data_IF_701218551591
#
_entry.id   IF_701218551591
#
_cell.length_a   1.000
_cell.length_b   1.000
_cell.length_c   1.000
_cell.angle_alpha   90.00
_cell.angle_beta   90.00
_cell.angle_gamma   90.00
#
_symmetry.space_group_name_H-M   'P 1'
#
loop_
_entity.id
_entity.type
_entity.pdbx_description
1 polymer ?
#
# COMPACT_ATOMS: atom_id res chain seq x y z
N UNK A 1 -1.06 -15.48 14.55
CA UNK A 1 -1.05 -15.78 13.71
C UNK A 1 -0.32 -14.90 12.37
N UNK A 2 0.75 -15.20 11.42
CA UNK A 2 1.02 -14.73 10.71
C UNK A 2 0.50 -12.93 9.95
N UNK A 3 -0.59 -13.22 10.25
CA UNK A 3 -1.74 -11.76 10.45
C UNK A 3 -1.49 -10.93 11.50
N UNK A 4 -0.78 -11.10 12.17
CA UNK A 4 -0.48 -9.66 13.61
C UNK A 4 -0.49 -8.63 13.29
N UNK A 5 -1.25 -7.98 14.20
CA UNK A 5 -1.23 -6.69 13.41
C UNK A 5 -2.13 -5.69 14.75
N UNK A 6 -1.81 -4.17 14.67
CA UNK A 6 -2.63 -3.41 15.64
C UNK A 6 -4.40 -3.88 15.27
N UNK A 7 -4.70 -3.56 16.80
CA UNK A 7 -6.06 -3.94 17.19
C UNK A 7 -6.92 -2.20 17.69
N UNK A 8 -7.74 -2.44 17.31
CA UNK A 8 -8.70 -0.73 17.76
C UNK A 8 -9.99 -0.79 17.87
N UNK A 9 -10.28 -0.96 19.11
CA UNK A 9 -11.25 -0.66 20.06
C UNK A 9 -12.00 0.27 20.40
N UNK A 10 -13.48 0.26 19.99
CA UNK A 10 -13.73 1.87 20.18
C UNK A 10 -15.74 1.86 20.47
N UNK A 11 -15.66 2.77 21.46
CA UNK A 11 -17.75 2.89 21.71
C UNK A 11 -18.33 3.78 21.07
N UNK A 12 -19.62 3.60 21.56
CA UNK A 12 -20.21 4.46 20.34
C UNK A 12 -20.45 5.97 20.63
N UNK A 13 -19.31 6.64 21.56
CA UNK A 13 -18.62 7.96 22.03
C UNK A 13 -17.36 8.10 21.32
N UNK A 14 -16.94 7.30 20.35
CA UNK A 14 -15.95 7.33 19.45
C UNK A 14 -14.53 7.53 20.90
N UNK A 15 -14.72 6.90 21.98
CA UNK A 15 -13.47 6.50 22.59
C UNK A 15 -12.63 5.87 22.25
N UNK A 16 -11.60 5.79 21.93
CA UNK A 16 -10.59 4.52 20.61
C UNK A 16 -9.47 4.25 22.04
N UNK A 17 -9.43 2.90 21.46
CA UNK A 17 -8.02 2.16 22.10
C UNK A 17 -7.26 1.46 20.72
N UNK A 18 -6.02 1.84 21.10
CA UNK A 18 -4.91 1.12 19.51
C UNK A 18 -4.05 0.40 20.59
N UNK A 19 -4.18 -0.61 20.66
CA UNK A 19 -3.29 -1.95 21.07
C UNK A 19 -2.47 -2.59 19.59
N UNK A 20 -1.18 -2.63 20.11
CA UNK A 20 -0.04 -2.97 19.02
C UNK A 20 0.90 -4.01 19.57
N UNK A 21 1.87 -4.34 18.68
CA UNK A 21 3.34 -4.96 19.14
C UNK A 21 4.19 -3.25 18.93
N UNK A 22 4.91 -3.47 19.97
CA UNK A 22 5.75 -1.95 20.17
C UNK A 22 7.27 -2.24 19.70
N UNK A 23 7.72 -3.53 19.51
CA UNK A 23 9.18 -4.16 19.43
C UNK A 23 8.52 -5.68 18.55
N UNK A 24 9.43 -6.34 17.95
CA UNK A 24 10.00 -7.27 17.44
C UNK A 24 8.35 -7.80 16.32
N UNK A 25 8.34 -6.74 15.85
CA UNK A 25 7.26 -6.48 14.64
C UNK A 25 6.67 -8.23 13.74
N UNK A 26 7.75 -8.36 12.74
CA UNK A 26 8.05 -9.66 12.50
C UNK A 26 7.47 -10.98 12.90
N UNK A 27 7.82 -10.23 14.03
CA UNK A 27 7.54 -12.23 15.72
C UNK A 27 6.33 -11.64 16.13
N UNK A 28 5.85 -10.63 16.23
CA UNK A 28 4.82 -10.40 17.51
C UNK A 28 3.39 -10.89 16.38
N UNK A 29 2.41 -10.87 17.02
CA UNK A 29 1.08 -11.95 17.12
C UNK A 29 0.24 -11.80 18.02
N UNK A 30 -0.79 -11.54 17.37
CA UNK A 30 -2.12 -11.33 18.67
C UNK A 30 -3.17 -12.37 17.88
N UNK A 31 -3.83 -12.76 18.50
CA UNK A 31 -5.02 -13.73 17.86
C UNK A 31 -6.05 -13.45 18.74
N UNK A 32 -7.48 -13.47 18.17
CA UNK A 32 -8.95 -13.40 18.75
C UNK A 32 -9.35 -14.97 19.29
N UNK A 33 -9.64 -15.16 20.55
CA UNK A 33 -9.65 -16.40 20.94
C UNK A 33 -11.54 -16.51 21.45
N UNK A 34 -12.46 -16.68 21.05
CA UNK A 34 -13.92 -16.27 21.17
C UNK A 34 -14.50 -14.89 20.82
N UNK A 35 -15.08 -14.42 21.65
CA UNK A 35 -15.59 -12.84 21.20
C UNK A 35 -15.23 -11.97 22.49
N UNK A 36 -14.82 -12.85 23.42
CA UNK A 36 -14.44 -12.14 24.78
C UNK A 36 -12.16 -11.57 25.48
N UNK A 37 -12.02 -12.55 24.56
CA UNK A 37 -10.29 -12.91 24.82
C UNK A 37 -9.70 -12.52 23.73
N UNK A 38 -8.53 -11.66 23.85
CA UNK A 38 -7.62 -11.52 23.14
C UNK A 38 -6.41 -11.46 23.53
N UNK A 39 -5.30 -12.42 22.56
CA UNK A 39 -4.38 -12.82 23.34
C UNK A 39 -2.72 -12.06 21.98
N UNK A 40 -1.58 -12.25 23.04
CA UNK A 40 -0.54 -11.47 22.36
C UNK A 40 0.66 -12.15 23.23
N UNK A 41 1.47 -12.13 21.84
CA UNK A 41 2.81 -13.25 22.28
C UNK A 41 3.37 -13.04 20.70
N UNK A 42 4.14 -14.11 20.34
CA UNK A 42 5.14 -14.69 19.12
C UNK A 42 3.93 -14.99 18.14
N UNK A 43 4.59 -15.16 17.14
CA UNK A 43 3.85 -16.21 15.88
C UNK A 43 4.46 -17.64 16.59
N UNK A 44 2.89 -18.58 15.81
CA UNK A 44 2.89 -19.77 16.21
C UNK A 44 3.73 -20.88 15.55
N UNK A 45 4.67 -20.75 14.72
CA UNK A 45 5.75 -21.41 14.24
C UNK A 45 6.87 -21.56 14.57
N UNK A 46 7.49 -20.32 15.39
CA UNK A 46 8.42 -20.29 15.85
C UNK A 46 9.53 -21.93 16.39
N UNK A 47 10.67 -22.36 15.76
CA UNK A 47 11.01 -23.59 15.93
C UNK A 47 11.48 -22.92 17.98
N UNK A 48 12.21 -22.00 17.98
CA UNK A 48 12.99 -21.87 19.32
C UNK A 48 12.80 -20.61 20.09
N UNK A 49 12.49 -20.23 21.39
CA UNK A 49 12.53 -18.91 21.70
C UNK A 49 13.51 -18.84 22.63
N UNK A 50 14.80 -18.14 21.99
CA UNK A 50 15.91 -18.26 23.54
C UNK A 50 15.51 -17.37 24.61
N UNK A 51 16.60 -17.83 25.79
CA UNK A 51 16.32 -17.44 27.32
C UNK A 51 16.09 -15.43 26.77
N UNK A 52 15.52 -14.99 27.62
CA UNK A 52 15.68 -13.68 27.77
C UNK A 52 14.90 -12.85 26.26
N UNK A 53 14.15 -13.36 25.43
CA UNK A 53 13.62 -12.88 24.67
C UNK A 53 12.51 -12.21 24.81
N UNK A 54 12.15 -10.87 24.73
CA UNK A 54 11.23 -9.94 25.18
C UNK A 54 10.59 -9.43 23.35
N UNK A 55 9.28 -9.29 23.89
CA UNK A 55 8.06 -8.46 22.75
C UNK A 55 7.30 -7.50 23.59
N UNK A 56 7.75 -6.18 23.38
CA UNK A 56 7.10 -5.22 23.82
C UNK A 56 5.52 -4.89 22.67
N UNK A 57 4.49 -4.60 24.31
CA UNK A 57 3.35 -4.25 23.22
C UNK A 57 2.78 -2.75 23.74
N UNK A 58 2.03 -2.22 22.82
CA UNK A 58 1.56 -0.37 22.94
C UNK A 58 0.26 -0.61 22.98
N UNK A 59 -0.06 0.48 24.14
CA UNK A 59 -1.86 0.44 24.61
C UNK A 59 -1.54 1.85 24.18
N UNK A 60 -2.53 2.26 23.65
CA UNK A 60 -2.91 3.63 23.16
C UNK A 60 -4.09 4.30 23.30
N UNK A 61 -4.59 5.11 24.35
CA UNK A 61 -5.97 5.53 24.13
C UNK A 61 -6.46 7.12 23.77
N UNK A 62 -7.50 7.21 23.15
CA UNK A 62 -8.08 8.62 22.79
C UNK A 62 -9.78 8.75 22.73
N UNK A 63 -9.78 10.11 23.54
CA UNK A 63 -11.14 9.99 23.47
C UNK A 63 -11.90 11.47 22.43
N UNK A 64 -11.09 11.82 21.31
CA UNK A 64 -10.77 12.77 20.28
C UNK A 64 -11.61 12.09 19.01
N UNK A 65 -11.96 10.45 18.84
CA UNK A 65 -12.50 9.63 17.66
C UNK A 65 -10.79 8.69 17.41
N UNK A 66 -11.68 7.75 16.54
CA UNK A 66 -11.16 6.27 16.03
C UNK A 66 -10.04 7.03 15.11
N UNK A 67 -9.80 7.88 14.36
CA UNK A 67 -8.94 8.74 13.46
C UNK A 67 -7.65 9.44 13.91
N UNK A 68 -7.83 9.93 15.47
CA UNK A 68 -7.42 10.70 15.84
C UNK A 68 -6.39 9.77 16.89
N UNK A 69 -7.00 8.57 17.48
CA UNK A 69 -6.33 7.66 17.85
C UNK A 69 -5.19 6.95 17.25
N UNK A 70 -5.68 6.42 16.22
CA UNK A 70 -4.34 5.85 14.99
C UNK A 70 -3.46 6.92 14.94
N UNK A 71 -3.79 8.20 14.75
CA UNK A 71 -3.25 9.37 14.54
C UNK A 71 -1.54 9.42 15.76
N UNK A 72 -2.37 9.09 16.78
CA UNK A 72 -1.72 9.47 17.49
C UNK A 72 -0.69 8.39 18.32
N UNK A 73 -1.09 7.07 17.71
CA UNK A 73 -0.46 5.73 17.98
C UNK A 73 0.80 6.14 17.21
N UNK A 74 0.73 6.37 16.07
CA UNK A 74 1.62 6.37 14.48
C UNK A 74 2.42 7.17 15.24
N UNK A 75 1.73 8.38 15.41
CA UNK A 75 3.03 9.82 16.03
C UNK A 75 3.86 9.10 16.98
N UNK A 76 3.90 8.73 18.02
CA UNK A 76 4.30 7.65 18.82
C UNK A 76 5.29 6.69 18.23
N UNK A 77 4.69 6.03 17.31
CA UNK A 77 5.39 4.97 16.98
C UNK A 77 6.92 5.27 16.19
N UNK A 78 6.30 6.52 14.95
CA UNK A 78 7.52 6.95 14.02
C UNK A 78 8.51 7.93 15.09
N UNK A 79 7.99 8.19 15.96
CA UNK A 79 8.78 9.33 16.79
C UNK A 79 9.91 8.18 17.55
N UNK A 80 9.10 7.11 17.92
CA UNK A 80 10.21 6.09 18.54
C UNK A 80 11.42 5.29 17.61
N UNK A 81 10.91 5.37 17.11
CA UNK A 81 11.54 4.56 15.62
C UNK A 81 12.37 5.64 15.13
N UNK A 82 11.78 7.09 14.84
CA UNK A 82 12.67 8.05 14.17
C UNK A 82 12.36 7.83 12.68
N UNK A 83 11.19 7.44 12.71
CA UNK A 83 10.71 7.72 10.98
C UNK A 83 10.43 9.07 10.77
N UNK A 84 10.82 9.65 9.25
CA UNK A 84 10.38 10.94 9.00
C UNK A 84 10.14 10.95 7.86
N UNK A 85 9.29 11.67 7.40
CA UNK A 85 8.74 12.07 5.90
C UNK A 85 9.05 12.19 5.06
N UNK A 86 10.80 12.73 5.41
CA UNK A 86 11.80 13.24 4.27
C UNK A 86 11.87 12.03 2.94
N UNK A 87 11.66 10.79 3.32
CA UNK A 87 11.79 9.83 1.91
C UNK A 87 10.73 10.11 1.08
N UNK A 88 10.17 10.18 2.02
CA UNK A 88 8.02 10.74 1.23
C UNK A 88 7.93 11.75 0.37
N UNK A 89 8.81 12.68 0.77
CA UNK A 89 8.90 14.25 -0.05
C UNK A 89 10.00 14.25 -1.15
N UNK A 90 10.65 13.14 -0.80
CA UNK A 90 11.28 13.18 -2.43
C UNK A 90 11.08 12.21 -3.18
N UNK A 91 10.03 11.10 -2.97
CA UNK A 91 9.81 9.94 -3.65
C UNK A 91 9.10 10.64 -5.22
N UNK A 92 9.38 10.35 -6.40
CA UNK A 92 8.96 10.62 -7.69
C UNK A 92 7.36 10.19 -7.60
N UNK A 93 7.28 9.16 -7.04
CA UNK A 93 6.10 8.18 -7.49
C UNK A 93 5.07 8.41 -6.65
N UNK A 94 4.80 9.40 -5.75
CA UNK A 94 4.45 10.08 -4.99
C UNK A 94 4.17 11.52 -5.15
N UNK A 95 4.75 12.09 -5.95
CA UNK A 95 4.56 13.52 -6.68
C UNK A 95 4.34 14.01 -7.82
N UNK A 96 4.50 12.71 -8.48
CA UNK A 96 4.28 12.76 -9.95
C UNK A 96 3.33 11.52 -10.60
N UNK A 97 2.72 11.99 -11.40
CA UNK A 97 1.84 10.81 -12.77
C UNK A 97 2.80 9.79 -13.00
N UNK A 98 2.21 8.51 -12.58
CA UNK A 98 2.94 7.21 -13.11
C UNK A 98 2.58 6.59 -13.87
N UNK A 99 2.67 5.31 -14.47
CA UNK A 99 2.26 4.51 -15.63
C UNK A 99 2.77 3.26 -14.97
N UNK A 100 1.41 2.52 -14.74
CA UNK A 100 1.67 1.03 -14.39
C UNK A 100 1.11 -0.18 -15.20
N UNK A 101 2.25 -1.11 -15.27
CA UNK A 101 1.79 -2.26 -16.08
C UNK A 101 1.51 -3.53 -14.62
N UNK A 102 1.06 -2.99 -13.97
CA UNK A 102 0.42 -3.97 -12.29
C UNK A 102 -0.45 -4.88 -13.43
N UNK A 103 -0.95 -6.49 -12.12
CA UNK A 103 -2.30 -6.69 -12.86
C UNK A 103 -3.57 -5.84 -13.00
N UNK A 104 -4.04 -5.89 -13.94
CA UNK A 104 -5.51 -4.96 -14.11
C UNK A 104 -4.74 -4.30 -15.20
N UNK A 105 -4.11 -3.67 -15.90
CA UNK A 105 -3.54 -3.21 -16.46
C UNK A 105 -3.55 -3.45 -18.07
N UNK A 106 -4.28 -2.46 -18.88
CA UNK A 106 -4.24 -3.49 -20.45
C UNK A 106 -2.77 -3.91 -20.59
N UNK A 107 -1.68 -3.34 -20.37
CA UNK A 107 0.11 -4.10 -20.48
C UNK A 107 0.30 -5.41 -19.56
N UNK A 108 -0.50 -5.37 -18.98
CA UNK A 108 -0.19 -6.79 -17.76
C UNK A 108 0.08 -8.33 -18.68
N UNK A 109 1.05 -8.43 -18.41
CA UNK A 109 0.96 -9.73 -19.70
C UNK A 109 0.71 -10.08 -21.13
N UNK A 110 0.76 -8.00 -21.66
CA UNK A 110 0.29 -8.30 -22.87
C UNK A 110 1.04 -6.87 -23.44
N UNK A 111 1.16 -6.87 -25.09
CA UNK A 111 1.99 -5.89 -25.44
C UNK A 111 1.08 -5.45 -26.76
N UNK A 112 1.42 -4.23 -27.37
CA UNK A 112 0.84 -4.06 -28.79
C UNK A 112 1.12 -5.01 -30.08
N UNK A 113 0.41 -5.13 -30.65
CA UNK A 113 0.25 -6.09 -31.49
C UNK A 113 1.23 -6.15 -32.66
N UNK A 114 2.71 -7.32 -32.75
CA UNK A 114 3.91 -7.21 -33.11
C UNK A 114 4.85 -6.65 -32.62
N UNK A 115 4.52 -5.75 -31.46
CA UNK A 115 6.01 -5.31 -30.47
C UNK A 115 6.14 -6.17 -29.13
N UNK A 116 7.88 -5.83 -28.88
CA UNK A 116 7.82 -6.25 -27.60
C UNK A 116 7.83 -5.46 -26.76
N UNK A 117 7.74 -5.40 -25.30
CA UNK A 117 7.26 -4.50 -23.94
C UNK A 117 8.39 -2.89 -24.37
N UNK A 118 9.59 -3.01 -24.87
CA UNK A 118 10.07 -1.35 -24.19
C UNK A 118 9.60 -1.14 -25.80
N UNK A 119 9.48 -1.32 -26.86
CA UNK A 119 8.38 -0.52 -27.59
C UNK A 119 7.43 -0.24 -27.21
N UNK A 120 6.43 -1.14 -26.53
CA UNK A 120 4.98 -0.64 -25.95
C UNK A 120 5.30 0.37 -25.34
N UNK A 121 6.00 0.13 -24.55
CA UNK A 121 6.19 0.73 -23.24
C UNK A 121 6.21 2.57 -23.69
N UNK A 122 7.74 2.36 -24.60
CA UNK A 122 8.30 4.11 -25.39
C UNK A 122 6.85 4.83 -25.75
N UNK A 123 6.01 3.87 -26.82
CA UNK A 123 5.14 4.41 -27.81
C UNK A 123 4.04 4.58 -26.77
N UNK A 124 3.72 3.95 -25.36
CA UNK A 124 2.81 4.43 -24.43
C UNK A 124 2.87 5.69 -23.67
N UNK A 125 4.00 6.21 -23.43
CA UNK A 125 4.70 7.33 -23.04
C UNK A 125 4.57 8.08 -23.31
N UNK A 126 5.08 8.33 -25.00
CA UNK A 126 5.23 9.26 -25.63
C UNK A 126 4.50 10.64 -25.89
N UNK A 127 4.97 11.78 -25.21
CA UNK A 127 4.04 13.21 -25.53
C UNK A 127 2.86 12.81 -23.84
N UNK A 128 3.30 11.92 -23.16
CA UNK A 128 2.10 12.14 -21.46
C UNK A 128 2.61 13.26 -20.43
N UNK A 129 2.24 13.22 -19.60
CA UNK A 129 2.43 13.93 -18.25
C UNK A 129 3.23 13.18 -17.54
N UNK A 130 3.21 11.87 -17.55
CA UNK A 130 3.96 10.39 -17.09
C UNK A 130 5.46 11.21 -16.71
N UNK A 131 6.08 10.44 -15.70
CA UNK A 131 7.12 11.06 -15.25
C UNK A 131 8.30 9.44 -14.44
N UNK A 132 7.39 7.91 -14.16
CA UNK A 132 7.55 7.42 -13.87
C UNK A 132 7.11 5.90 -14.59
N UNK A 133 7.90 4.64 -14.59
CA UNK A 133 6.69 3.42 -14.86
C UNK A 133 7.14 2.82 -13.65
N UNK A 134 6.37 2.13 -13.20
CA UNK A 134 6.31 0.80 -12.75
C UNK A 134 5.99 -0.21 -13.54
N UNK A 135 6.81 -1.12 -13.36
CA UNK A 135 6.78 -2.72 -14.57
C UNK A 135 6.74 -3.76 -13.33
N UNK A 136 5.79 -4.16 -14.04
CA UNK A 136 5.59 -5.63 -12.91
C UNK A 136 5.58 -6.70 -13.32
N UNK A 137 5.56 -8.10 -12.94
CA UNK A 137 6.21 -9.06 -12.61
C UNK A 137 6.71 -9.86 -13.73
N UNK A 138 6.44 -9.61 -14.78
CA UNK A 138 6.58 -10.48 -16.17
C UNK A 138 8.26 -10.03 -16.87
N UNK A 139 8.56 -9.32 -16.86
CA UNK A 139 9.71 -8.99 -17.15
C UNK A 139 11.37 -9.89 -17.47
N UNK A 140 11.60 -10.38 -16.09
CA UNK A 140 12.37 -11.47 -15.64
C UNK A 140 11.56 -13.28 -15.78
N UNK A 141 13.24 -13.93 -15.75
CA UNK A 141 12.99 -15.11 -15.85
C UNK A 141 12.62 -15.47 -14.95
N UNK A 142 11.53 -17.10 -14.65
CA UNK A 142 11.54 -17.61 -13.85
C UNK A 142 11.74 -19.10 -13.49
N UNK A 143 12.12 -19.50 -12.27
CA UNK A 143 13.01 -20.18 -11.79
C UNK A 143 12.05 -21.35 -11.04
N UNK A 144 12.17 -22.18 -10.44
CA UNK A 144 11.41 -23.15 -9.57
C UNK A 144 10.06 -22.57 -8.88
N UNK A 145 9.24 -23.43 -9.16
CA UNK A 145 8.13 -22.91 -8.85
C UNK A 145 7.50 -21.15 -8.56
N UNK A 146 8.05 -20.72 -10.08
CA UNK A 146 7.63 -19.62 -10.35
C UNK A 146 8.44 -18.18 -9.94
N UNK A 147 9.37 -18.68 -8.83
CA UNK A 147 10.03 -17.43 -7.98
C UNK A 147 11.31 -16.53 -9.16
N UNK A 148 11.64 -15.77 -9.13
CA UNK A 148 12.17 -14.84 -9.17
C UNK A 148 13.75 -15.57 -9.50
N UNK A 149 14.06 -15.54 -10.88
CA UNK A 149 15.30 -15.85 -10.86
C UNK A 149 16.67 -15.45 -11.08
N UNK A 150 16.48 -14.57 -11.82
CA UNK A 150 17.33 -13.22 -12.21
C UNK A 150 16.78 -11.64 -12.32
N UNK A 151 17.26 -10.62 -11.82
CA UNK A 151 16.29 -9.53 -11.78
C UNK A 151 16.62 -9.21 -13.31
N UNK A 152 17.75 -9.54 -13.89
CA UNK A 152 18.21 -9.08 -15.18
C UNK A 152 16.77 -9.57 -16.55
N UNK A 153 16.23 -8.50 -16.90
CA UNK A 153 15.06 -8.58 -17.82
C UNK A 153 15.18 -9.67 -19.02
N UNK A 154 14.40 -10.48 -19.57
CA UNK A 154 14.27 -10.97 -20.61
C UNK A 154 14.93 -10.29 -21.92
N UNK A 155 15.70 -10.62 -22.72
CA UNK A 155 15.91 -9.59 -24.25
C UNK A 155 15.15 -10.14 -24.79
N UNK A 156 14.11 -10.56 -24.73
CA UNK A 156 12.67 -11.00 -26.08
C UNK A 156 11.59 -10.11 -25.50
N UNK A 157 11.98 -9.33 -24.16
CA UNK A 157 10.67 -8.82 -23.18
C UNK A 157 11.19 -7.13 -23.46
N UNK A 158 12.77 -7.28 -22.86
CA UNK A 158 13.32 -5.79 -23.18
C UNK A 158 14.78 -6.09 -23.83
N UNK A 159 15.09 -5.66 -25.26
CA UNK A 159 16.14 -5.77 -25.72
C UNK A 159 17.38 -5.22 -25.82
N UNK A 160 16.58 -3.62 -25.47
CA UNK A 160 17.82 -3.53 -24.41
C UNK A 160 18.81 -3.13 -23.33
N UNK A 161 17.62 -4.47 -22.77
CA UNK A 161 18.01 -4.70 -21.14
C UNK A 161 17.85 -3.34 -20.26
N UNK A 162 17.62 -3.71 -18.99
CA UNK A 162 17.68 -2.80 -18.13
C UNK A 162 19.35 -2.78 -17.92
N UNK A 163 19.82 -1.65 -17.51
CA UNK A 163 21.98 -1.52 -17.63
C UNK A 163 21.97 -2.57 -16.12
N UNK A 164 22.39 -3.91 -16.18
CA UNK A 164 22.89 -4.67 -15.21
C UNK A 164 22.59 -6.23 -15.81
N UNK A 165 24.08 -6.89 -15.87
CA UNK A 165 24.66 -7.67 -16.60
C UNK A 165 24.51 -9.15 -15.46
N UNK A 166 23.50 -9.45 -15.87
CA UNK A 166 23.17 -10.78 -14.69
C UNK A 166 23.29 -11.07 -13.36
N UNK A 167 22.52 -11.78 -12.61
CA UNK A 167 22.84 -11.32 -11.27
C UNK A 167 23.97 -11.80 -10.22
N UNK A 168 24.78 -11.29 -10.18
CA UNK A 168 25.76 -11.22 -10.12
C UNK A 168 25.97 -10.50 -8.62
N UNK A 169 25.06 -10.27 -7.81
CA UNK A 169 24.34 -9.81 -6.57
C UNK A 169 24.55 -10.97 -4.95
N UNK A 170 23.86 -12.33 -5.93
CA UNK A 170 23.84 -13.27 -4.70
C UNK A 170 25.20 -13.75 -4.93
N UNK A 171 25.65 -13.99 -3.18
CA UNK A 171 26.70 -14.63 -2.70
C UNK A 171 27.08 -15.80 -2.99
N UNK A 172 26.09 -16.69 -3.47
CA UNK A 172 26.49 -17.94 -4.54
C UNK A 172 26.78 -18.03 -5.56
N UNK A 173 26.22 -16.86 -6.58
CA UNK A 173 26.64 -16.38 -8.01
C UNK A 173 28.08 -15.76 -7.56
N UNK A 174 28.56 -15.51 -6.89
CA UNK A 174 29.91 -14.76 -6.84
C UNK A 174 30.07 -12.96 -6.23
N UNK A 175 28.17 -12.89 -6.24
CA UNK A 175 28.04 -11.80 -5.88
C UNK A 175 27.94 -11.16 -4.15
N UNK A 176 28.38 -10.06 -4.08
CA UNK A 176 28.30 -9.36 -2.67
C UNK A 176 26.98 -9.57 -1.69
N UNK A 177 26.10 -9.60 -1.90
CA UNK A 177 24.95 -10.00 -1.26
C UNK A 177 24.48 -11.14 -0.83
N UNK A 178 24.16 -11.30 0.27
CA UNK A 178 23.63 -13.09 0.85
C UNK A 178 22.13 -12.68 0.56
N UNK A 179 21.97 -13.83 -0.08
CA UNK A 179 20.68 -14.36 -0.39
C UNK A 179 20.10 -14.82 0.59
N UNK A 180 18.48 -15.61 1.29
CA UNK A 180 18.56 -16.55 2.13
C UNK A 180 17.33 -17.84 1.88
N UNK A 181 18.62 -18.58 1.10
CA UNK A 181 17.79 -19.83 0.66
C UNK A 181 16.79 -20.61 1.46
N UNK A 182 15.47 -21.06 1.26
CA UNK A 182 14.40 -21.96 1.44
C UNK A 182 15.18 -22.96 1.11
N UNK A 183 15.56 -24.16 1.58
CA UNK A 183 16.12 -25.06 1.06
C UNK A 183 15.15 -26.18 0.33
N UNK A 184 14.24 -25.95 1.44
CA UNK A 184 13.14 -27.13 1.72
C UNK A 184 11.69 -26.39 0.45
N UNK A 185 11.63 -24.81 0.33
CA UNK A 185 10.10 -24.55 -0.52
C UNK A 185 11.04 -24.26 -1.95
N UNK A 186 12.59 -24.52 -2.10
CA UNK A 186 12.84 -23.80 -3.24
C UNK A 186 13.33 -22.24 -3.62
N UNK A 187 12.62 -21.85 -2.40
CA UNK A 187 12.58 -20.15 -2.93
C UNK A 187 13.67 -19.72 -2.14
N UNK A 188 13.83 -18.14 -2.12
CA UNK A 188 15.23 -17.27 -1.84
C UNK A 188 14.55 -16.19 -1.83
N UNK A 189 14.72 -15.34 -0.29
CA UNK A 189 14.10 -14.61 -0.27
C UNK A 189 15.18 -13.35 -0.76
N UNK A 190 14.25 -12.30 -2.01
CA UNK A 190 15.48 -11.26 -2.86
C UNK A 190 14.96 -9.90 -1.76
N UNK A 191 15.74 -9.32 -2.94
CA UNK A 191 15.84 -7.45 -2.57
C UNK A 191 14.64 -7.04 -3.02
N UNK A 192 13.31 -7.69 -3.68
CA UNK A 192 12.14 -7.25 -4.21
C UNK A 192 10.73 -7.04 -3.03
N UNK A 193 10.02 -6.55 -3.48
CA UNK A 193 9.12 -5.71 -2.46
C UNK A 193 7.65 -5.46 -3.27
N UNK A 194 6.92 -7.15 -3.91
CA UNK A 194 6.08 -7.55 -3.98
C UNK A 194 5.69 -8.60 -3.31
N UNK A 195 4.02 -8.88 -3.03
CA UNK A 195 3.94 -10.07 -3.15
C UNK A 195 4.42 -10.71 -1.37
N UNK A 196 4.81 -9.64 -0.44
CA UNK A 196 5.09 -9.66 0.76
C UNK A 196 4.51 -10.79 1.73
N UNK A 197 2.79 -11.24 1.54
CA UNK A 197 2.28 -11.87 1.51
C UNK A 197 2.13 -13.40 1.52
N UNK A 198 2.41 -13.45 0.01
CA UNK A 198 3.04 -15.00 -0.74
C UNK A 198 4.46 -15.05 -0.33
N UNK A 199 5.52 -14.15 0.00
CA UNK A 199 7.15 -14.75 0.36
C UNK A 199 7.08 -14.80 1.91
N UNK A 200 5.90 -14.61 2.65
CA UNK A 200 5.82 -15.14 4.35
C UNK A 200 5.08 -15.95 4.00
N UNK A 201 4.23 -16.94 2.93
CA UNK A 201 3.74 -17.75 3.05
C UNK A 201 4.24 -19.15 2.52
N UNK A 202 4.68 -19.04 1.57
CA UNK A 202 5.43 -19.97 0.96
C UNK A 202 6.93 -20.15 1.70
N UNK A 203 7.41 -19.16 2.27
CA UNK A 203 8.61 -19.44 2.90
C UNK A 203 8.59 -19.90 4.53
N UNK A 204 8.92 -20.78 4.72
CA UNK A 204 8.47 -21.56 5.78
C UNK A 204 9.93 -20.93 7.06
N UNK A 205 11.48 -20.11 6.61
CA UNK A 205 12.01 -19.74 7.46
C UNK A 205 11.44 -18.57 8.07
N UNK A 206 10.57 -17.51 7.11
CA UNK A 206 10.17 -16.45 7.59
C UNK A 206 9.10 -16.44 8.57
N UNK A 207 8.29 -17.67 8.77
CA UNK A 207 7.64 -17.83 10.10
C UNK A 207 8.08 -18.68 11.27
N UNK A 208 9.23 -19.62 10.89
CA UNK A 208 9.79 -20.24 12.02
C UNK A 208 11.10 -19.28 13.04
N UNK A 209 11.58 -18.54 12.21
CA UNK A 209 13.23 -17.90 12.49
C UNK A 209 12.38 -16.09 13.00
N UNK A 210 12.97 -15.77 14.01
CA UNK A 210 11.63 -14.66 14.93
C UNK A 210 12.75 -13.61 14.27
N UNK A 211 13.76 -13.46 13.75
CA UNK A 211 14.32 -12.46 13.36
C UNK A 211 14.54 -12.17 12.04
N UNK A 212 14.45 -13.41 11.13
CA UNK A 212 14.47 -13.41 9.77
C UNK A 212 13.90 -12.56 8.63
N UNK A 213 12.35 -12.15 8.95
CA UNK A 213 11.45 -11.60 8.10
C UNK A 213 11.90 -9.50 8.51
N UNK A 214 12.79 -10.06 9.83
CA UNK A 214 13.00 -8.27 10.49
C UNK A 214 14.05 -7.61 9.43
N UNK A 215 15.55 -8.72 9.50
CA UNK A 215 16.38 -9.09 8.78
C UNK A 215 16.37 -9.02 7.41
N UNK A 216 15.73 -9.48 6.83
CA UNK A 216 15.02 -9.14 5.00
C UNK A 216 14.94 -8.00 4.99
N UNK A 217 13.95 -7.05 5.19
CA UNK A 217 13.49 -5.80 5.05
C UNK A 217 14.27 -4.64 5.52
N UNK A 218 15.30 -4.83 6.89
CA UNK A 218 16.15 -3.86 7.31
C UNK A 218 17.34 -3.99 6.00
N UNK A 219 17.89 -5.16 5.63
CA UNK A 219 18.89 -5.08 4.55
C UNK A 219 18.66 -4.56 3.20
N UNK A 220 17.32 -4.87 2.91
CA UNK A 220 16.60 -4.28 1.67
C UNK A 220 16.76 -2.92 1.81
N UNK A 221 15.92 -2.59 2.79
CA UNK A 221 15.94 -0.96 3.19
C UNK A 221 17.37 -0.22 2.77
N UNK A 222 18.10 -0.41 3.50
CA UNK A 222 19.35 0.09 4.12
C UNK A 222 19.88 0.13 2.78
N UNK A 223 20.13 -0.62 1.73
CA UNK A 223 20.40 -1.00 0.27
C UNK A 223 19.80 0.04 -0.61
N UNK A 224 18.59 0.42 -0.23
CA UNK A 224 17.45 1.06 -0.94
C UNK A 224 18.45 2.78 -0.59
N UNK A 225 18.09 3.07 0.59
CA UNK A 225 18.32 4.24 1.27
C UNK A 225 19.89 4.51 0.68
N UNK A 226 20.65 3.55 0.72
CA UNK A 226 22.46 3.94 -0.25
C UNK A 226 21.81 4.66 -1.68
N UNK A 227 20.99 4.05 -2.36
CA UNK A 227 21.08 4.45 -3.78
C UNK A 227 19.76 5.68 -3.95
N UNK A 228 19.38 6.04 -2.97
CA UNK A 228 18.38 6.83 -2.69
C UNK A 228 16.82 6.42 -3.46
N UNK A 229 16.40 5.32 -3.02
CA UNK A 229 15.62 4.89 -4.10
C UNK A 229 14.21 4.03 -3.13
N UNK A 230 13.15 5.28 -3.36
CA UNK A 230 12.07 4.59 -2.53
C UNK A 230 11.58 3.18 -2.63
N UNK A 231 10.48 2.50 -1.70
CA UNK A 231 9.95 1.68 -1.54
C UNK A 231 8.92 1.44 -1.12
N UNK A 232 8.09 0.84 -2.23
CA UNK A 232 6.20 0.63 -1.75
C UNK A 232 6.02 -1.14 -1.26
N UNK A 233 5.63 -1.28 -0.26
CA UNK A 233 5.20 -1.93 0.31
C UNK A 233 3.76 -2.57 -0.30
N UNK A 234 3.98 -3.99 -0.82
CA UNK A 234 3.16 -4.06 -1.70
C UNK A 234 2.29 -5.88 -1.10
N UNK A 235 0.83 -5.59 -0.93
CA UNK A 235 0.61 -7.15 -0.57
C UNK A 235 1.42 -7.64 1.03
N UNK A 236 0.68 -6.24 1.94
CA UNK A 236 1.92 -6.53 2.71
C UNK A 236 0.81 -6.62 4.07
N UNK A 237 1.09 -7.94 4.94
CA UNK A 237 0.43 -8.21 6.46
C UNK A 237 0.73 -6.62 7.02
N UNK A 238 0.32 -6.67 8.05
CA UNK A 238 0.59 -5.60 8.99
C UNK A 238 1.73 -5.68 9.54
N UNK A 239 2.01 -6.51 9.75
CA UNK A 239 3.62 -6.82 10.44
C UNK A 239 4.69 -6.24 9.61
N UNK A 240 4.47 -6.38 8.47
CA UNK A 240 5.69 -5.57 7.32
C UNK A 240 5.21 -3.77 7.56
N UNK A 241 3.77 -3.67 7.12
CA UNK A 241 3.53 -2.39 7.45
C UNK A 241 3.96 -1.98 8.90
N UNK A 242 4.24 -2.25 9.85
CA UNK A 242 4.80 -2.17 11.17
C UNK A 242 6.44 -1.82 10.83
N UNK A 243 6.63 -3.16 10.25
CA UNK A 243 8.39 -2.83 10.06
C UNK A 243 8.66 -2.27 9.55
N UNK A 244 7.73 -1.14 8.81
CA UNK A 244 8.48 -0.14 7.68
C UNK A 244 9.16 0.91 8.21
N UNK A 245 8.45 0.88 10.15
CA UNK A 245 9.13 1.96 11.09
C UNK A 245 10.73 1.70 11.18
N UNK A 246 11.13 0.61 10.72
CA UNK A 246 12.94 0.76 10.97
C UNK A 246 13.26 0.52 9.22
N UNK A 247 12.60 0.90 8.29
CA UNK A 247 13.12 0.94 6.88
C UNK A 247 12.42 2.28 6.45
N UNK A 248 13.69 3.55 6.74
CA UNK A 248 13.26 4.50 6.26
C UNK A 248 12.69 4.95 5.04
N UNK A 249 13.37 3.79 4.02
CA UNK A 249 13.07 3.71 2.34
C UNK A 249 11.87 3.40 2.02
N UNK A 250 11.31 3.03 3.16
CA UNK A 250 9.23 2.90 2.84
C UNK A 250 8.66 3.94 3.26
N UNK A 251 7.75 4.52 1.98
CA UNK A 251 8.02 5.81 1.90
C UNK A 251 6.12 5.25 1.25
N UNK A 252 5.96 4.34 1.13
CA UNK A 252 4.33 3.80 0.73
C UNK A 252 4.22 2.30 0.47
N UNK A 253 2.87 2.37 0.94
CA UNK A 253 2.68 0.84 0.65
C UNK A 253 0.81 0.85 0.09
N UNK A 254 0.90 -0.74 -0.73
CA UNK A 254 -0.30 -1.27 -0.94
C UNK A 254 -1.25 -0.94 -0.04
N UNK A 255 -2.71 -0.46 0.02
CA UNK A 255 -4.06 -0.72 0.71
C UNK A 255 -5.06 -1.30 0.76
N UNK A 256 -5.24 -1.92 -0.63
CA UNK A 256 -6.11 -1.99 -1.47
C UNK A 256 -5.49 -3.77 -2.09
N UNK A 257 -6.53 -4.37 -2.50
CA UNK A 257 -6.44 -5.51 -3.42
C UNK A 257 -5.87 -5.26 -4.43
N UNK A 258 -5.09 -6.34 -5.43
CA UNK A 258 -4.97 -5.87 -7.00
C UNK A 258 -6.47 -5.70 -7.30
N UNK A 259 -5.89 -4.26 -8.70
CA UNK A 259 -6.96 -4.64 -9.39
C UNK A 259 -7.31 -5.09 -10.41
N UNK A 260 -8.54 -5.39 -10.70
CA UNK A 260 -9.13 -5.97 -11.74
C UNK A 260 -9.84 -5.09 -13.08
N UNK A 261 -10.18 -4.98 -13.71
CA UNK A 261 -11.30 -4.45 -14.83
C UNK A 261 -11.99 -5.60 -14.95
N UNK A 262 -13.04 -5.05 -14.88
CA UNK A 262 -14.64 -6.02 -14.98
C UNK A 262 -14.84 -7.09 -13.93
N UNK A 263 -14.18 -6.79 -12.85
CA UNK A 263 -14.49 -7.81 -11.42
C UNK A 263 -15.28 -6.47 -10.43
N UNK A 264 -16.28 -6.19 -10.20
CA UNK A 264 -17.28 -5.71 -9.17
C UNK A 264 -17.13 -6.17 -8.30
N UNK A 265 -17.29 -7.26 -7.43
CA UNK A 265 -17.18 -8.34 -6.38
C UNK A 265 -15.68 -7.28 -5.83
N UNK A 266 -14.69 -7.25 -6.37
CA UNK A 266 -13.44 -6.67 -5.60
C UNK A 266 -13.67 -5.14 -5.61
N UNK A 267 -14.01 -4.45 -4.10
CA UNK A 267 -14.38 -2.84 -4.51
C UNK A 267 -12.58 -2.29 -4.43
N UNK A 268 -11.71 -2.62 -5.02
CA UNK A 268 -10.24 -2.08 -4.80
C UNK A 268 -10.33 -0.62 -4.35
N UNK A 269 -11.01 0.41 -4.67
CA UNK A 269 -11.30 1.01 -4.43
C UNK A 269 -11.70 1.90 -2.69
N UNK A 270 -12.03 0.71 -2.25
CA UNK A 270 -12.20 0.92 -0.41
C UNK A 270 -11.40 0.46 0.20
N UNK A 271 -10.36 1.72 -0.08
CA UNK A 271 -8.98 2.02 0.89
C UNK A 271 -9.14 2.40 2.25
N UNK A 272 -10.02 2.73 2.97
CA UNK A 272 -10.08 4.13 3.65
C UNK A 272 -9.68 3.31 4.74
N UNK A 273 -9.63 2.00 5.83
CA UNK A 273 -9.09 1.45 7.00
C UNK A 273 -7.92 1.39 6.79
N UNK A 274 -7.43 0.73 5.90
CA UNK A 274 -5.92 0.16 5.27
C UNK A 274 -5.08 1.69 5.22
N UNK A 275 -5.66 2.18 4.31
CA UNK A 275 -5.22 3.87 4.33
C UNK A 275 -5.07 4.83 5.56
N UNK A 276 -6.14 4.88 6.48
CA UNK A 276 -5.76 5.32 7.56
C UNK A 276 -4.55 4.67 8.46
N UNK A 277 -4.50 3.04 8.44
CA UNK A 277 -3.23 2.12 9.27
C UNK A 277 -1.68 2.79 8.30
N UNK A 278 -1.69 2.95 7.37
CA UNK A 278 -0.38 3.27 6.19
C UNK A 278 -0.38 4.74 7.27
N UNK A 279 -1.30 5.65 6.84
CA UNK A 279 -0.92 7.03 6.63
C UNK A 279 -0.14 7.51 8.38
N UNK A 280 -0.98 6.24 9.03
CA UNK A 280 -1.08 6.86 10.89
C UNK A 280 1.17 6.49 10.91
N UNK A 281 1.73 5.53 10.09
CA UNK A 281 2.91 5.24 10.18
C UNK A 281 3.87 5.84 8.80
N UNK A 282 3.30 6.77 8.54
CA UNK A 282 3.90 7.97 7.62
C UNK A 282 4.02 7.35 6.66
N UNK A 283 3.56 6.43 6.01
CA UNK A 283 3.51 5.85 4.69
C UNK A 283 2.29 6.36 4.04
N UNK A 284 2.50 6.89 2.57
CA UNK A 284 1.37 7.06 1.39
C UNK A 284 0.48 5.86 1.21
N UNK A 285 -0.86 5.65 1.54
CA UNK A 285 -1.84 4.92 0.74
C UNK A 285 -1.90 4.82 -0.65
N UNK A 286 -1.14 3.56 -1.12
CA UNK A 286 -1.16 3.26 -2.54
C UNK A 286 -2.57 2.10 -3.26
N UNK A 287 -3.57 2.38 -3.50
CA UNK A 287 -4.59 2.00 -4.28
C UNK A 287 -4.64 1.10 -5.74
N UNK A 288 -3.27 0.97 -5.93
CA UNK A 288 -3.06 0.03 -6.78
C UNK A 288 -3.30 1.05 -8.22
N UNK A 289 -3.37 0.09 -9.65
CA UNK A 289 -3.70 0.63 -11.30
C UNK A 289 -5.00 0.64 -11.04
N UNK A 290 -5.41 1.50 -12.28
CA UNK A 290 -6.81 1.51 -12.93
C UNK A 290 -6.51 1.81 -14.21
N UNK A 291 -7.98 1.82 -14.76
CA UNK A 291 -7.97 2.38 -16.20
C UNK A 291 -8.67 3.64 -15.55
N UNK A 292 -8.30 4.42 -16.86
CA UNK A 292 -9.02 6.12 -16.98
C UNK A 292 -10.46 5.84 -17.86
N UNK A 293 -10.33 5.11 -19.12
CA UNK A 293 -11.83 4.50 -19.49
C UNK A 293 -12.90 3.52 -19.05
N UNK A 294 -13.77 3.63 -19.40
CA UNK A 294 -14.81 2.78 -19.31
C UNK A 294 -14.30 1.21 -20.24
N UNK A 295 -14.37 1.72 -21.59
CA UNK A 295 -14.04 0.53 -22.55
C UNK A 295 -12.85 0.64 -23.42
N UNK A 296 -11.95 -0.55 -23.44
CA UNK A 296 -10.71 -0.67 -23.76
C UNK A 296 -10.46 -2.02 -25.05
N UNK A 297 -10.68 -1.70 -25.69
CA UNK A 297 -11.09 -2.65 -27.09
C UNK A 297 -9.49 -3.88 -26.88
N UNK A 298 -10.28 -5.00 -27.05
CA UNK A 298 -8.74 -5.88 -27.12
C UNK A 298 -8.12 -5.71 -26.30
N UNK A 299 -8.40 -5.70 -24.80
CA UNK A 299 -7.53 -6.02 -23.63
C UNK A 299 -7.71 -7.38 -23.07
N UNK A 300 -6.97 -7.80 -22.61
CA UNK A 300 -6.78 -9.32 -22.01
C UNK A 300 -8.04 -9.54 -21.28
N UNK A 301 -8.67 -8.77 -20.39
CA UNK A 301 -9.31 -8.95 -19.55
C UNK A 301 -11.10 -9.61 -19.90
N UNK A 302 -11.08 -9.15 -21.15
CA UNK A 302 -12.50 -9.23 -21.94
C UNK A 302 -13.72 -8.25 -21.02
N UNK A 303 -12.78 -7.47 -20.62
CA UNK A 303 -13.64 -6.36 -19.71
C UNK A 303 -14.05 -5.04 -19.68
N UNK A 304 -14.72 -4.04 -18.58
CA UNK A 304 -14.61 -2.70 -18.50
C UNK A 304 -14.76 -2.40 -16.97
N UNK A 305 -14.30 -1.26 -17.12
CA UNK A 305 -13.90 -0.44 -15.67
C UNK A 305 -15.23 0.13 -15.54
N UNK A 306 -15.93 0.02 -14.30
CA UNK A 306 -17.29 0.50 -14.31
C UNK A 306 -17.57 2.18 -13.25
N UNK A 307 -16.64 2.31 -12.80
CA UNK A 307 -15.65 3.65 -12.41
C UNK A 307 -14.64 4.55 -12.27
N UNK A 308 -13.83 4.68 -13.31
CA UNK A 308 -12.87 5.35 -14.11
C UNK A 308 -12.58 6.32 -13.16
N UNK A 309 -13.67 7.45 -13.06
CA UNK A 309 -13.50 8.68 -11.77
C UNK A 309 -13.53 7.91 -10.55
N UNK A 310 -14.01 7.58 -10.02
CA UNK A 310 -13.96 7.25 -8.34
C UNK A 310 -12.52 6.01 -7.86
N UNK A 311 -11.90 5.05 -9.35
CA UNK A 311 -10.53 4.86 -9.22
C UNK A 311 -9.59 5.88 -9.53
N UNK A 312 -9.78 7.30 -10.52
CA UNK A 312 -9.15 7.86 -10.43
C UNK A 312 -9.01 9.37 -9.21
N UNK A 313 -10.19 9.40 -8.45
CA UNK A 313 -10.35 10.30 -7.03
C UNK A 313 -9.87 9.22 -6.15
N UNK A 314 -9.66 8.00 -6.08
CA UNK A 314 -9.21 7.82 -4.47
C UNK A 314 -7.82 7.50 -4.74
N UNK A 315 -7.58 7.10 -5.95
CA UNK A 315 -5.72 7.39 -6.07
C UNK A 315 -5.57 8.39 -5.73
N UNK A 316 -5.95 9.62 -6.46
CA UNK A 316 -5.51 11.12 -5.76
C UNK A 316 -5.51 11.33 -4.85
N UNK A 317 -6.23 10.84 -4.25
CA UNK A 317 -6.59 11.74 -2.52
C UNK A 317 -6.07 10.86 -2.01
N UNK A 318 -6.01 9.56 -2.06
CA UNK A 318 -5.13 8.80 -0.94
C UNK A 318 -3.82 9.29 -0.34
N UNK A 319 -3.16 9.84 -1.44
CA UNK A 319 -1.55 10.75 -0.88
C UNK A 319 -0.64 9.61 -1.52
N UNK A 320 -0.82 8.53 -2.01
CA UNK A 320 -0.10 7.43 -2.50
C UNK A 320 0.16 7.77 -4.55
N UNK A 321 0.72 7.08 -4.86
CA UNK A 321 0.94 6.91 -5.86
C UNK A 321 -0.59 7.03 -6.77
N UNK A 322 -0.41 7.68 -8.36
CA UNK A 322 -1.39 7.70 -9.15
C UNK A 322 -1.11 7.47 -10.49
N UNK A 323 -1.34 5.87 -10.76
CA UNK A 323 -0.44 5.36 -11.96
C UNK A 323 -1.66 4.89 -12.55
N UNK A 324 -2.15 5.34 -13.65
CA UNK A 324 -3.32 4.50 -14.91
C UNK A 324 -2.35 3.15 -15.43
N UNK A 325 -3.14 2.54 -15.72
CA UNK A 325 -2.98 1.08 -16.57
C UNK A 325 -3.59 1.31 -18.09
N UNK A 326 -4.30 2.05 -18.45
CA UNK A 326 -4.79 2.05 -20.05
C UNK A 326 -3.84 1.84 -21.31
N UNK A 327 -4.51 0.97 -22.06
CA UNK A 327 -3.93 0.64 -23.16
C UNK A 327 -3.74 2.25 -23.94
N UNK A 328 -2.72 2.06 -25.06
CA UNK A 328 -2.48 3.45 -26.12
C UNK A 328 -3.84 3.71 -26.87
N UNK A 329 -3.82 5.21 -26.45
CA UNK A 329 -5.02 5.71 -27.35
C UNK A 329 -6.38 6.11 -26.67
N UNK A 330 -6.40 4.54 -25.28
CA UNK A 330 -7.77 4.77 -24.69
C UNK A 330 -6.88 5.78 -22.88
N UNK A 331 -6.11 6.10 -22.70
CA UNK A 331 -6.27 6.92 -22.31
C UNK A 331 -6.59 8.43 -21.53
N UNK A 332 -7.65 8.63 -21.01
CA UNK A 332 -8.50 9.92 -20.70
C UNK A 332 -7.39 10.65 -19.97
N UNK A 333 -6.94 11.33 -20.94
CA UNK A 333 -6.26 13.15 -20.29
C UNK A 333 -6.84 13.69 -19.58
N UNK A 334 -8.23 14.13 -20.08
CA UNK A 334 -8.85 15.22 -19.45
C UNK A 334 -9.62 14.72 -17.72
N UNK A 335 -9.97 13.95 -17.75
CA UNK A 335 -9.68 12.75 -16.49
C UNK A 335 -8.64 13.46 -15.59
N UNK A 336 -7.21 12.68 -16.10
CA UNK A 336 -5.93 12.26 -15.51
C UNK A 336 -5.51 13.79 -15.05
N UNK A 337 -5.86 15.12 -16.13
CA UNK A 337 -5.58 16.70 -15.62
C UNK A 337 -6.29 16.94 -14.45
N UNK A 338 -7.24 16.58 -14.29
CA UNK A 338 -7.86 16.93 -12.70
C UNK A 338 -7.47 16.37 -11.43
N UNK A 339 -6.31 15.33 -11.55
CA UNK A 339 -5.40 14.82 -10.58
C UNK A 339 -3.91 15.33 -10.93
N UNK A 340 -3.31 15.76 -11.67
CA UNK A 340 -2.16 16.19 -11.88
C UNK A 340 -1.99 17.61 -12.59
N UNK A 341 -1.40 18.59 -12.56
CA UNK A 341 -0.37 19.12 -13.63
C UNK A 341 -0.01 18.92 -14.82
N UNK A 342 0.04 20.22 -15.70
CA UNK A 342 0.29 19.89 -16.85
C UNK A 342 1.99 19.01 -16.89
N UNK A 343 2.72 19.14 -16.27
CA UNK A 343 3.90 18.53 -15.78
C UNK A 343 3.60 17.51 -14.76
N UNK A 344 2.55 17.10 -14.89
CA UNK A 344 2.33 15.51 -14.33
C UNK A 344 2.18 15.41 -12.51
N UNK A 345 2.52 16.72 -12.25
CA UNK A 345 2.63 16.75 -10.28
C UNK A 345 1.27 17.07 -9.84
N UNK A 346 1.07 15.65 -9.02
CA UNK A 346 -0.07 14.73 -8.11
C UNK A 346 -0.62 16.11 -7.38
N UNK A 347 -2.20 16.45 -7.49
CA UNK A 347 -3.11 17.24 -6.54
C UNK A 347 -3.11 16.37 -5.62
N UNK A 348 -1.97 16.04 -4.64
CA UNK A 348 -2.69 15.20 -3.52
C UNK A 348 -3.06 15.98 -2.39
N UNK A 349 -4.04 15.62 -1.29
CA UNK A 349 -4.08 15.99 0.08
C UNK A 349 -2.77 15.96 0.53
N UNK A 350 -3.21 17.56 1.86
CA UNK A 350 -2.55 17.20 2.88
C UNK A 350 -1.98 16.27 3.72
N UNK A 351 -3.45 15.52 3.86
CA UNK A 351 -3.55 14.05 4.51
C UNK A 351 -3.52 13.31 3.40
N UNK A 352 -3.79 11.63 3.93
CA UNK A 352 -4.00 10.39 3.09
C UNK A 352 -5.65 10.35 3.25
N UNK A 353 -6.26 9.95 2.78
CA UNK A 353 -7.92 10.00 2.38
C UNK A 353 -8.10 8.52 3.69
N UNK A 354 -8.74 9.16 4.43
CA UNK A 354 -9.11 8.05 5.44
C UNK A 354 -10.59 7.54 5.30
N UNK A 355 -10.77 6.77 6.03
CA UNK A 355 -12.75 6.42 6.11
C UNK A 355 -13.00 7.07 7.58
N UNK A 356 -14.17 8.03 7.47
CA UNK A 356 -14.01 8.85 8.88
C UNK A 356 -14.84 7.92 9.75
N UNK A 357 -15.03 8.13 11.25
CA UNK A 357 -15.14 7.52 12.26
C UNK A 357 -16.91 7.21 12.34
N UNK A 358 -17.50 8.27 11.63
CA UNK A 358 -18.94 8.39 11.36
C UNK A 358 -19.24 7.04 10.42
N UNK A 359 -18.70 6.69 9.60
CA UNK A 359 -18.53 5.02 8.83
C UNK A 359 -18.47 4.26 9.47
N UNK A 360 -17.08 4.02 10.36
CA UNK A 360 -16.93 3.29 11.52
C UNK A 360 -17.54 2.80 12.30
N UNK A 361 -17.99 4.07 13.00
CA UNK A 361 -19.34 3.19 14.29
C UNK A 361 -20.46 2.70 13.90
N UNK A 362 -20.98 3.73 12.19
CA UNK A 362 -22.77 3.02 11.73
C UNK A 362 -22.18 1.58 11.32
N UNK A 363 -21.07 0.74 10.68
CA UNK A 363 -21.03 -0.22 10.54
C UNK A 363 -20.54 -1.36 12.02
N UNK A 364 -20.45 -0.86 12.81
CA UNK A 364 -20.11 -1.27 14.17
C UNK A 364 -21.50 -1.88 14.62
N UNK A 365 -22.40 -0.35 15.38
CA UNK A 365 -23.35 -0.17 16.33
C UNK A 365 -24.35 -0.08 15.54
N UNK A 366 -24.37 0.28 14.56
CA UNK A 366 -26.08 0.38 13.66
C UNK A 366 -26.08 -0.75 12.77
N UNK A 367 -26.11 -2.10 12.99
CA UNK A 367 -27.11 -3.48 12.36
C UNK A 367 -28.35 -2.95 11.06
N UNK A 368 -28.96 -2.39 11.89
CA UNK A 368 -30.44 -2.30 11.26
C UNK A 368 -30.48 -1.29 10.21
N UNK A 369 -29.51 -0.04 10.04
CA UNK A 369 -29.55 0.55 9.14
C UNK A 369 -29.49 -0.27 8.10
N UNK A 370 -30.18 0.55 6.91
CA UNK A 370 -29.88 -0.53 5.41
C UNK A 370 -28.16 -0.51 4.88
N UNK A 371 -27.54 -0.74 6.34
CA UNK A 371 -25.98 -0.85 5.58
C UNK A 371 -25.63 -2.08 4.99
N UNK A 372 -26.34 -3.19 4.90
CA UNK A 372 -26.46 -3.77 3.61
C UNK A 372 -26.06 -3.24 2.21
N UNK A 373 -25.91 -2.11 2.10
CA UNK A 373 -25.99 -1.16 0.53
C UNK A 373 -24.52 -0.66 0.60
N UNK A 374 -23.18 -0.54 1.36
CA UNK A 374 -21.96 -0.13 1.33
C UNK A 374 -21.63 1.24 1.24
N UNK A 375 -22.56 1.80 1.73
CA UNK A 375 -22.41 3.25 2.59
C UNK A 375 -21.13 3.72 3.18
N UNK A 376 -20.08 4.83 2.34
CA UNK A 376 -19.27 5.05 3.03
C UNK A 376 -18.82 6.50 2.94
N UNK A 377 -18.48 6.82 3.52
CA UNK A 377 -17.95 8.43 3.82
C UNK A 377 -16.37 8.08 4.10
N UNK A 378 -15.31 8.78 3.07
CA UNK A 378 -14.14 9.28 3.44
C UNK A 378 -13.38 10.59 3.43
N UNK A 379 -12.49 11.37 4.17
CA UNK A 379 -12.17 12.58 4.40
C UNK A 379 -10.58 12.77 4.29
N UNK A 380 -10.13 13.91 3.80
CA UNK A 380 -8.82 14.16 3.54
C UNK A 380 -8.91 15.63 4.09
N UNK A 381 -7.77 16.00 3.85
CA UNK A 381 -7.64 17.90 4.20
C UNK A 381 -6.95 18.12 2.91
N UNK A 382 -6.28 19.25 2.70
CA UNK A 382 -5.13 20.20 1.97
C UNK A 382 -5.36 21.39 2.42
N UNK A 383 -3.49 21.74 3.17
CA UNK A 383 -3.43 23.19 3.58
C UNK A 383 -2.82 23.70 2.30
N UNK A 384 -3.68 24.85 1.66
CA UNK A 384 -3.18 25.57 0.90
C UNK A 384 -3.02 27.01 0.91
N UNK A 385 -1.71 27.29 1.37
CA UNK A 385 -1.60 28.69 1.58
C UNK A 385 -1.48 29.21 3.19
N UNK A 386 -2.02 28.04 4.17
CA UNK A 386 -1.89 28.63 5.48
C UNK A 386 -3.95 27.97 5.56
N UNK A 387 -4.52 27.89 4.46
CA UNK A 387 -6.10 27.38 4.63
C UNK A 387 -6.03 26.09 4.62
N UNK A 388 -6.91 25.80 5.33
CA UNK A 388 -7.70 23.88 5.72
C UNK A 388 -8.91 24.05 4.76
N UNK A 389 -8.97 23.22 3.39
CA UNK A 389 -9.58 22.95 2.85
C UNK A 389 -10.36 21.41 3.74
N UNK A 390 -11.34 20.98 3.77
CA UNK A 390 -12.01 19.64 4.48
C UNK A 390 -12.68 18.75 3.13
N UNK A 391 -12.44 18.17 2.75
CA UNK A 391 -12.90 16.94 1.64
C UNK A 391 -13.37 15.84 2.10
N UNK A 392 -14.96 15.65 1.31
CA UNK A 392 -15.27 14.64 1.61
C UNK A 392 -16.10 13.82 0.59
N UNK A 393 -15.65 12.27 0.51
CA UNK A 393 -16.51 11.81 0.05
C UNK A 393 -17.61 10.55 0.24
N UNK A 394 -18.51 11.03 -0.54
CA UNK A 394 -19.66 10.10 -0.27
C UNK A 394 -20.37 8.79 -1.13
N UNK A 395 -20.17 7.62 -0.93
CA UNK A 395 -20.26 6.59 -1.86
C UNK A 395 -21.60 6.09 -1.62
N UNK A 396 -22.36 5.57 -2.20
CA UNK A 396 -23.85 4.78 -2.61
C UNK A 396 -24.18 5.13 -0.84
N UNK A 397 -24.17 6.11 -0.87
CA UNK A 397 -25.43 6.73 0.13
C UNK A 397 -26.92 7.26 -0.47
N UNK A 398 -27.72 6.32 0.63
CA UNK A 398 -28.75 5.85 0.61
C UNK A 398 -30.21 6.98 0.97
N UNK A 399 -29.26 8.36 1.54
CA UNK A 399 -30.65 8.73 2.15
C UNK A 399 -29.24 9.86 2.96
N UNK A 400 -30.77 10.80 3.49
CA UNK A 400 -29.58 12.38 3.93
C UNK A 400 -28.70 12.28 4.99
N UNK A 401 -27.30 12.67 4.97
CA UNK A 401 -26.39 12.61 5.82
C UNK A 401 -25.87 13.90 6.50
N UNK A 402 -26.74 14.40 7.83
CA UNK A 402 -26.14 15.53 8.52
C UNK A 402 -24.46 15.78 8.74
N UNK A 403 -23.58 16.58 8.36
CA UNK A 403 -22.25 16.49 8.29
C UNK A 403 -21.94 18.00 9.01
N UNK A 404 -20.93 17.49 9.86
CA UNK A 404 -20.49 19.36 10.60
C UNK A 404 -19.27 18.94 10.38
N UNK A 405 -18.65 20.00 10.68
CA UNK A 405 -16.95 20.44 10.61
C UNK A 405 -16.08 19.70 11.63
N UNK A 406 -16.43 19.55 12.69
CA UNK A 406 -16.24 18.77 13.71
C UNK A 406 -15.72 17.21 13.56
N UNK A 407 -16.68 16.66 12.16
CA UNK A 407 -16.71 14.82 11.75
C UNK A 407 -15.10 14.94 10.78
N UNK A 408 -14.98 16.40 10.37
CA UNK A 408 -13.59 16.55 9.86
C UNK A 408 -12.57 16.59 10.40
N UNK A 409 -12.40 17.04 10.92
CA UNK A 409 -11.25 17.71 11.85
C UNK A 409 -11.47 18.61 13.63
N UNK A 410 -11.78 17.41 14.01
CA UNK A 410 -12.12 17.69 15.45
C UNK A 410 -10.85 18.15 15.82
N UNK A 411 -9.91 18.36 15.85
CA UNK A 411 -8.60 19.49 16.27
C UNK A 411 -8.76 20.81 15.60
N UNK A 412 -9.41 20.92 14.28
CA UNK A 412 -9.32 22.29 13.76
C UNK A 412 -10.01 23.07 13.63
N UNK A 413 -11.22 22.53 14.89
CA UNK A 413 -12.24 23.66 15.14
C UNK A 413 -11.96 23.81 16.65
N UNK A 414 -11.58 24.56 16.84
CA UNK A 414 -11.21 25.73 18.16
C UNK A 414 -12.71 26.38 18.13
N UNK A 415 -13.36 26.22 19.20
CA UNK A 415 -14.57 27.21 18.97
C UNK A 415 -14.11 28.08 19.19
N UNK A 416 -14.16 29.47 18.27
CA UNK A 416 -13.94 30.92 18.37
C UNK A 416 -15.26 31.32 19.43
N UNK A 417 -15.44 31.14 20.48
CA UNK A 417 -16.50 31.53 21.25
C UNK A 417 -16.73 33.50 21.85
#
# INVERSE_FOLDING_TARGET
>A
GIQGGPLVLFDESSNAMVISPLSKFMAASNRKFGDEHISWGIMGLVDKVPAEYTVDFLISFSDKGINQAMRDWGAFLTKTYNKTGRARERDLTLTHLGYWTDNGAYYYYNTEKGKNYEDTLVDEIANSSVRYLQIDSWFYPKGHVNGTKTWTPETSIFPGGFQDSETSYASYNGGTYKFIPDAQTGYAVPDDQDWLNEETDQNLALVSDLDLGRRWLTQMGRAAEQFGIPIQYCMAYSRHILQSLEVPAVTQARVSDDYQPARPDIPQYKIGITSMFADALNLAPSKDTFWSTDDQPGNPYHGHEKAPYLQTLIATLSGGPVGPGDGKGFTNTKLLLKCCDSEGRILRGSRSLTIMDKSLKQAAFNRRAPTGRGEILYSTISNISGHIFGTIIAHNIAGFYKLVPTDLTPEYVSVVI
#
